data_IF_356193597844
#
_entry.id   IF_356193597844
#
_cell.length_a   1.000
_cell.length_b   1.000
_cell.length_c   1.000
_cell.angle_alpha   90.00
_cell.angle_beta   90.00
_cell.angle_gamma   90.00
#
_symmetry.space_group_name_H-M   'P 1'
#
loop_
_entity.id
_entity.type
_entity.pdbx_description
1 polymer ?
#
# COMPACT_ATOMS: atom_id res chain seq x y z
N UNK A 1 25.68 -17.31 -15.13
CA UNK A 1 24.35 -16.13 -14.92
C UNK A 1 24.51 -15.91 -16.18
N UNK A 2 23.67 -15.96 -17.25
CA UNK A 2 24.08 -15.07 -18.31
C UNK A 2 23.14 -13.49 -18.25
N UNK A 3 24.02 -12.71 -18.71
CA UNK A 3 23.69 -11.36 -18.46
C UNK A 3 22.50 -10.78 -19.53
N UNK A 4 21.21 -9.83 -19.32
CA UNK A 4 20.70 -9.44 -20.32
C UNK A 4 20.65 -9.16 -21.67
N UNK A 5 22.40 -8.55 -21.80
CA UNK A 5 22.51 -8.36 -22.91
C UNK A 5 23.07 -9.50 -23.79
N UNK A 6 23.19 -10.39 -23.27
CA UNK A 6 23.81 -11.92 -23.59
C UNK A 6 22.56 -12.38 -24.32
N UNK A 7 21.50 -12.71 -23.13
CA UNK A 7 20.23 -13.06 -23.65
C UNK A 7 19.98 -12.74 -24.91
N UNK A 8 19.82 -11.41 -24.68
CA UNK A 8 19.15 -10.66 -25.75
C UNK A 8 19.75 -10.77 -27.14
N UNK A 9 21.11 -10.82 -27.40
CA UNK A 9 21.73 -11.29 -28.01
C UNK A 9 21.52 -12.53 -28.86
N UNK A 10 21.43 -13.62 -28.41
CA UNK A 10 21.08 -15.12 -28.39
C UNK A 10 19.88 -14.56 -28.79
N UNK A 11 18.48 -14.36 -28.25
CA UNK A 11 17.50 -14.76 -28.92
C UNK A 11 16.82 -13.83 -30.07
N UNK A 12 17.53 -12.86 -30.49
CA UNK A 12 17.56 -12.15 -31.59
C UNK A 12 18.34 -12.71 -32.42
N UNK A 13 19.88 -12.89 -32.52
CA UNK A 13 20.75 -13.17 -33.99
C UNK A 13 20.79 -14.76 -33.84
N UNK A 14 20.21 -15.73 -32.61
CA UNK A 14 20.08 -17.17 -33.27
C UNK A 14 19.00 -17.92 -33.22
N UNK A 15 17.96 -17.23 -32.87
CA UNK A 15 16.80 -17.45 -32.65
C UNK A 15 15.49 -16.96 -33.44
N UNK A 16 16.03 -15.44 -33.81
CA UNK A 16 15.54 -14.74 -34.90
C UNK A 16 14.09 -14.12 -34.27
N UNK A 17 14.20 -13.67 -32.67
CA UNK A 17 13.15 -13.48 -32.04
C UNK A 17 13.15 -12.00 -32.38
N UNK A 18 12.19 -11.14 -32.58
CA UNK A 18 12.07 -9.66 -32.94
C UNK A 18 12.60 -9.13 -31.36
N UNK A 19 13.28 -8.32 -31.59
CA UNK A 19 14.58 -7.33 -30.17
C UNK A 19 13.16 -6.75 -29.87
N UNK A 20 12.17 -6.07 -29.71
CA UNK A 20 10.54 -5.48 -28.87
C UNK A 20 9.98 -6.71 -28.44
N UNK A 21 9.98 -7.98 -28.85
CA UNK A 21 9.38 -9.21 -28.04
C UNK A 21 10.38 -9.64 -26.95
N UNK A 22 11.80 -9.29 -27.18
CA UNK A 22 12.41 -9.66 -26.29
C UNK A 22 13.12 -8.64 -25.42
N UNK A 23 12.70 -7.73 -25.74
CA UNK A 23 12.55 -6.78 -24.97
C UNK A 23 11.27 -6.53 -23.73
N UNK A 24 10.41 -6.77 -24.44
CA UNK A 24 9.09 -6.91 -23.65
C UNK A 24 9.06 -8.39 -22.45
N UNK A 25 9.31 -9.54 -22.99
CA UNK A 25 9.68 -10.69 -22.36
C UNK A 25 10.77 -9.99 -21.15
N UNK A 26 11.67 -9.35 -21.26
CA UNK A 26 12.55 -9.19 -20.81
C UNK A 26 12.67 -7.94 -19.43
N UNK A 27 11.36 -7.22 -19.75
CA UNK A 27 11.08 -6.25 -19.20
C UNK A 27 9.98 -7.26 -18.03
N UNK A 28 9.05 -7.91 -18.33
CA UNK A 28 8.37 -8.94 -17.96
C UNK A 28 8.69 -9.92 -16.82
N UNK A 29 10.29 -10.67 -16.90
CA UNK A 29 10.85 -11.32 -16.43
C UNK A 29 12.02 -10.44 -15.27
N UNK A 30 12.18 -9.65 -15.34
CA UNK A 30 13.18 -8.62 -14.35
C UNK A 30 12.50 -7.81 -13.77
N UNK A 31 10.82 -7.59 -13.96
CA UNK A 31 10.26 -6.14 -13.39
C UNK A 31 10.24 -4.97 -14.23
N UNK A 32 9.31 -4.23 -13.45
CA UNK A 32 10.00 -2.92 -14.45
C UNK A 32 11.22 -2.26 -13.42
N UNK A 33 12.13 -1.85 -14.50
CA UNK A 33 13.56 -1.27 -14.54
C UNK A 33 13.16 -0.93 -12.44
N UNK A 34 13.94 -0.38 -11.63
CA UNK A 34 13.42 -0.18 -10.20
C UNK A 34 13.23 1.33 -10.70
N UNK A 35 11.96 2.02 -10.28
CA UNK A 35 11.93 3.37 -10.18
C UNK A 35 13.01 4.11 -9.34
N UNK A 36 13.63 3.74 -9.00
CA UNK A 36 14.61 4.53 -7.71
C UNK A 36 16.32 3.68 -8.63
N UNK A 37 16.86 4.88 -8.61
CA UNK A 37 18.92 5.17 -8.94
C UNK A 37 18.86 4.56 -7.15
N UNK A 38 20.08 3.35 -7.81
CA UNK A 38 20.90 3.28 -6.45
C UNK A 38 21.68 4.11 -5.85
N UNK A 39 21.47 4.24 -4.66
CA UNK A 39 22.38 5.46 -3.80
C UNK A 39 23.90 4.64 -3.24
N UNK A 40 24.61 4.64 -2.92
CA UNK A 40 26.04 4.61 -2.17
C UNK A 40 25.88 5.13 -0.64
N UNK A 41 25.68 4.21 0.31
CA UNK A 41 25.86 4.51 1.70
C UNK A 41 27.41 4.52 2.40
N UNK A 42 28.06 5.48 2.48
CA UNK A 42 29.18 5.45 3.76
C UNK A 42 28.96 5.42 4.54
N UNK A 43 28.40 4.18 5.48
CA UNK A 43 28.53 3.59 6.86
C UNK A 43 29.56 2.60 7.21
N UNK A 44 30.70 3.07 7.58
CA UNK A 44 31.69 1.74 7.99
C UNK A 44 31.93 0.55 7.83
N UNK A 45 31.59 0.37 6.43
CA UNK A 45 31.45 -0.86 5.42
C UNK A 45 31.85 -0.59 4.52
N UNK A 46 32.18 -1.10 3.41
CA UNK A 46 33.02 -1.38 2.24
C UNK A 46 31.51 -1.28 1.22
N UNK A 47 31.72 -0.10 0.50
CA UNK A 47 31.01 0.48 -0.55
C UNK A 47 29.58 -0.25 -1.03
N UNK A 48 28.80 -0.80 -0.69
CA UNK A 48 27.17 -0.97 -1.62
C UNK A 48 26.03 -0.53 -1.95
N UNK A 49 26.01 -0.86 -3.40
CA UNK A 49 24.94 -0.60 -3.89
C UNK A 49 23.64 -1.12 -3.63
N UNK A 50 23.21 0.07 -3.04
CA UNK A 50 21.36 -0.24 -2.47
C UNK A 50 20.67 0.57 -3.27
N UNK A 51 19.53 -0.51 -3.40
CA UNK A 51 18.16 0.52 -3.82
C UNK A 51 17.70 1.85 -2.76
N UNK A 52 17.03 2.47 -3.02
CA UNK A 52 16.21 3.30 -2.11
C UNK A 52 15.39 2.91 -1.24
N UNK A 53 14.35 1.87 -1.81
CA UNK A 53 13.35 1.55 -0.85
C UNK A 53 13.86 0.57 -0.36
N UNK A 54 15.33 -0.70 -0.49
CA UNK A 54 16.00 -1.03 0.27
C UNK A 54 16.39 -0.57 1.43
N UNK A 55 16.71 0.93 1.20
CA UNK A 55 17.67 1.74 2.06
C UNK A 55 16.67 1.98 3.44
N UNK A 56 15.64 2.84 2.69
CA UNK A 56 14.32 3.03 3.59
C UNK A 56 13.64 2.09 4.57
N UNK A 57 13.59 0.92 3.81
CA UNK A 57 13.01 -0.12 4.47
C UNK A 57 14.51 -0.82 5.76
N UNK A 58 15.48 -0.64 5.54
CA UNK A 58 16.38 -0.64 6.89
C UNK A 58 16.61 0.53 8.14
N UNK A 59 15.62 1.42 7.57
CA UNK A 59 15.15 2.32 8.56
C UNK A 59 13.87 2.47 8.68
N UNK A 60 13.05 1.17 8.67
CA UNK A 60 11.81 0.21 9.15
C UNK A 60 10.83 1.00 8.24
N UNK A 61 10.77 1.65 6.74
CA UNK A 61 10.27 2.52 6.46
C UNK A 61 9.68 1.80 4.32
N UNK A 62 8.20 1.28 5.08
CA UNK A 62 7.48 0.67 3.90
C UNK A 62 6.69 2.35 2.71
N UNK A 63 6.98 2.10 1.63
CA UNK A 63 6.21 2.75 0.58
C UNK A 63 5.08 2.08 -0.27
N UNK A 64 3.89 2.06 0.50
CA UNK A 64 2.73 1.97 -0.51
C UNK A 64 2.36 3.19 -1.54
N UNK A 65 2.92 3.44 -2.87
CA UNK A 65 2.79 4.13 -3.46
C UNK A 65 2.66 3.69 -4.98
N UNK A 66 1.52 3.02 -4.85
CA UNK A 66 0.56 2.33 -5.94
C UNK A 66 -0.63 1.60 -5.88
N UNK A 67 -1.40 1.47 -7.02
CA UNK A 67 -2.55 0.62 -6.46
C UNK A 67 -2.26 -0.46 -5.77
N UNK A 68 -3.16 -1.37 -4.93
CA UNK A 68 -3.28 -2.70 -4.19
C UNK A 68 -3.64 -3.54 -4.87
N UNK A 69 -2.86 -4.54 -5.63
CA UNK A 69 -3.02 -5.65 -6.18
C UNK A 69 -2.30 -7.06 -5.10
N UNK A 70 -2.42 -7.93 -5.36
CA UNK A 70 -1.96 -9.22 -4.57
C UNK A 70 -0.41 -9.13 -4.81
N UNK A 71 -0.10 -8.50 -5.86
CA UNK A 71 1.77 -8.76 -5.89
C UNK A 71 2.12 -7.51 -4.75
N UNK A 72 1.79 -6.54 -4.49
CA UNK A 72 1.81 -5.52 -4.02
C UNK A 72 1.73 -5.70 -2.10
N UNK A 73 0.52 -6.49 -2.06
CA UNK A 73 0.19 -6.97 -0.76
C UNK A 73 1.12 -7.76 -0.32
N UNK A 74 1.74 -8.84 -0.97
CA UNK A 74 2.28 -9.78 -0.35
C UNK A 74 3.58 -9.21 -0.31
N UNK A 75 4.43 -8.35 -1.28
CA UNK A 75 5.44 -7.74 -0.72
C UNK A 75 5.62 -6.88 0.26
N UNK A 76 4.36 -6.19 0.98
CA UNK A 76 4.02 -5.30 2.40
C UNK A 76 3.98 -6.12 3.52
N UNK A 77 3.47 -7.35 3.50
CA UNK A 77 3.02 -8.39 4.06
C UNK A 77 4.00 -8.49 4.42
N UNK A 78 5.48 -9.49 3.27
CA UNK A 78 6.61 -10.31 3.60
C UNK A 78 7.63 -8.82 4.53
N UNK A 79 7.27 -7.87 4.19
CA UNK A 79 8.68 -6.31 4.61
C UNK A 79 7.84 -6.33 5.99
N UNK A 80 6.81 -6.55 6.31
CA UNK A 80 6.12 -6.25 7.80
C UNK A 80 6.51 -7.50 8.91
N UNK A 81 6.84 -8.57 8.32
CA UNK A 81 6.89 -10.01 8.77
C UNK A 81 8.32 -9.66 8.85
N UNK A 82 9.20 -9.29 8.00
CA UNK A 82 11.04 -9.72 7.97
C UNK A 82 11.23 -8.21 9.34
N UNK A 83 10.62 -7.38 9.04
CA UNK A 83 10.84 -5.87 10.17
C UNK A 83 10.46 -6.33 11.58
N UNK A 84 9.40 -7.02 11.61
CA UNK A 84 9.30 -7.85 12.82
C UNK A 84 10.26 -8.73 13.73
N UNK A 85 10.60 -9.41 12.85
CA UNK A 85 11.77 -10.60 12.94
C UNK A 85 12.72 -10.11 13.24
N UNK A 86 13.58 -8.57 13.15
CA UNK A 86 14.63 -8.08 13.37
C UNK A 86 14.39 -7.23 14.51
N UNK A 87 13.56 -6.75 14.51
CA UNK A 87 13.43 -5.73 15.82
C UNK A 87 11.28 -5.64 16.19
N UNK A 88 10.84 -6.30 17.26
CA UNK A 88 9.74 -6.56 17.36
C UNK A 88 9.14 -5.51 18.38
N UNK A 89 10.33 -4.46 18.91
CA UNK A 89 9.88 -2.91 19.95
C UNK A 89 10.13 -1.68 19.00
N UNK A 90 10.15 -2.05 17.82
CA UNK A 90 10.26 -0.63 17.07
C UNK A 90 9.45 -0.40 16.34
N UNK A 91 9.17 0.68 16.11
CA UNK A 91 7.57 1.02 15.09
C UNK A 91 8.19 0.78 14.12
N UNK A 92 7.18 0.35 12.91
CA UNK A 92 7.19 0.15 11.72
C UNK A 92 6.24 1.32 10.80
N UNK A 93 6.85 2.25 9.82
CA UNK A 93 6.51 3.09 9.05
C UNK A 93 6.09 2.90 7.56
N UNK A 94 4.64 3.20 7.78
CA UNK A 94 4.00 3.18 6.20
C UNK A 94 3.81 4.30 5.50
N UNK A 95 5.04 4.88 4.55
CA UNK A 95 4.22 5.94 3.55
C UNK A 95 3.06 5.29 2.70
N UNK A 96 2.06 6.38 2.70
CA UNK A 96 0.64 5.92 1.42
C UNK A 96 0.62 6.91 0.74
N UNK A 97 0.44 6.55 -0.74
CA UNK A 97 0.51 7.31 -1.43
C UNK A 97 -0.81 6.43 -2.76
N UNK A 98 -1.61 6.38 -2.35
CA UNK A 98 -2.42 4.89 -3.09
C UNK A 98 -3.89 5.17 -3.79
N UNK A 99 -4.49 4.79 -4.86
CA UNK A 99 -5.45 5.06 -5.03
C UNK A 99 -7.03 4.06 -4.19
N UNK A 100 -6.18 2.74 -3.50
CA UNK A 100 -6.56 1.66 -3.29
C UNK A 100 -6.65 0.45 -4.31
N UNK A 101 -7.27 -0.46 -4.34
CA UNK A 101 -7.40 -1.54 -4.96
C UNK A 101 -7.98 -2.82 -4.39
N UNK A 102 -7.61 -3.89 -4.68
CA UNK A 102 -8.30 -5.27 -4.45
C UNK A 102 -8.80 -5.40 -2.86
N UNK A 103 -9.60 -5.39 -2.33
CA UNK A 103 -10.10 -5.47 -0.96
C UNK A 103 -9.74 -6.59 -0.21
N UNK A 104 -9.56 -8.10 -0.88
CA UNK A 104 -8.92 -8.70 -0.33
C UNK A 104 -7.80 -8.93 0.05
N UNK A 105 -6.22 -8.45 -0.86
CA UNK A 105 -5.43 -7.81 -0.93
C UNK A 105 -5.12 -6.98 0.31
N UNK A 106 -5.95 -6.22 0.28
CA UNK A 106 -5.56 -4.93 1.33
C UNK A 106 -5.82 -5.59 2.63
N UNK A 107 -6.95 -6.25 2.74
CA UNK A 107 -7.15 -6.86 4.18
C UNK A 107 -5.98 -7.91 4.42
N UNK A 108 -5.34 -8.64 3.44
CA UNK A 108 -3.99 -9.61 4.18
C UNK A 108 -3.16 -8.32 4.79
N UNK A 109 -3.05 -6.79 3.98
CA UNK A 109 -2.10 -6.00 4.88
C UNK A 109 -2.91 -5.64 5.71
N UNK A 110 -3.69 -5.49 6.17
CA UNK A 110 -4.80 -4.96 7.41
C UNK A 110 -4.41 -6.39 8.71
N UNK A 111 -4.46 -7.12 8.03
CA UNK A 111 -4.32 -8.08 9.20
C UNK A 111 -3.24 -8.39 9.96
N UNK A 112 -1.95 -8.42 8.60
CA UNK A 112 -0.68 -8.40 9.08
C UNK A 112 -0.42 -7.37 10.00
N UNK A 113 -0.83 -5.52 9.36
CA UNK A 113 -0.45 -4.93 10.36
C UNK A 113 -1.13 -5.27 11.67
N UNK A 114 -2.46 -5.87 12.19
CA UNK A 114 -2.99 -5.71 13.27
C UNK A 114 -1.91 -7.13 14.31
N UNK A 115 -1.55 -7.91 13.12
CA UNK A 115 -1.34 -9.19 14.06
C UNK A 115 0.26 -8.74 14.50
N UNK A 116 1.20 -8.54 13.91
CA UNK A 116 2.71 -8.27 14.50
C UNK A 116 2.57 -6.98 15.76
N UNK A 117 3.58 -7.51 16.32
CA UNK A 117 4.00 -6.76 17.79
C UNK A 117 4.51 -5.16 17.37
N UNK A 118 5.38 -4.91 16.48
CA UNK A 118 5.50 -3.79 16.23
C UNK A 118 4.42 -3.00 16.24
N UNK A 119 3.96 -1.47 16.45
CA UNK A 119 3.26 -0.29 16.30
C UNK A 119 4.05 0.18 14.59
N UNK A 120 2.33 -0.05 14.16
CA UNK A 120 2.63 0.21 12.26
C UNK A 120 2.16 1.56 12.47
N UNK A 121 3.10 2.91 11.97
CA UNK A 121 2.57 4.31 11.74
C UNK A 121 2.13 4.68 10.72
N UNK A 122 1.27 5.79 10.12
CA UNK A 122 0.67 5.39 8.58
C UNK A 122 0.59 6.86 8.44
N UNK A 123 1.41 6.96 7.45
CA UNK A 123 1.66 8.28 6.93
C UNK A 123 1.52 8.74 5.47
N UNK A 124 0.02 9.79 5.16
CA UNK A 124 -0.18 10.26 4.11
C UNK A 124 0.54 10.72 3.30
N UNK A 125 1.08 10.73 2.70
CA UNK A 125 1.89 11.66 1.62
C UNK A 125 1.47 12.31 0.14
N UNK A 126 0.15 11.88 -0.32
CA UNK A 126 -0.45 12.74 -1.37
C UNK A 126 -1.77 11.88 -1.44
N UNK A 127 -2.19 10.91 -1.56
CA UNK A 127 -3.24 10.40 -1.62
C UNK A 127 -3.84 8.94 -1.19
N UNK A 128 -4.52 9.00 -0.31
CA UNK A 128 -5.06 7.64 0.40
C UNK A 128 -6.70 7.33 0.09
N UNK A 129 -7.43 6.68 -0.80
CA UNK A 129 -8.38 6.50 -1.45
C UNK A 129 -8.62 4.91 -1.41
N UNK A 130 -9.95 4.86 -0.90
CA UNK A 130 -10.71 2.85 -0.62
C UNK A 130 -9.79 2.43 -0.16
N UNK A 131 -9.76 1.72 -0.29
CA UNK A 131 -8.29 0.26 0.39
C UNK A 131 -7.56 0.97 1.28
N UNK A 132 -6.81 2.20 0.82
CA UNK A 132 -5.29 2.92 0.85
C UNK A 132 -6.06 3.51 2.44
N UNK A 133 -7.16 4.10 2.31
CA UNK A 133 -7.48 4.63 3.21
C UNK A 133 -7.81 4.06 4.32
N UNK A 134 -8.51 2.67 4.42
CA UNK A 134 -8.74 1.73 5.38
C UNK A 134 -7.55 1.22 6.21
N UNK A 135 -5.91 1.24 5.19
CA UNK A 135 -4.91 0.88 5.55
C UNK A 135 -4.17 2.41 6.62
N UNK A 136 -4.36 3.79 6.28
CA UNK A 136 -4.19 4.95 6.40
C UNK A 136 -4.78 4.84 8.29
N UNK A 137 -6.20 4.69 8.38
CA UNK A 137 -7.18 4.40 9.14
C UNK A 137 -6.47 3.61 10.42
N UNK A 138 -6.12 2.40 9.54
CA UNK A 138 -6.17 1.02 10.41
C UNK A 138 -4.59 1.40 11.26
N UNK A 139 -3.28 2.27 11.17
CA UNK A 139 -2.61 2.74 12.11
C UNK A 139 -2.71 2.47 13.30
N UNK A 140 -1.50 2.50 14.01
CA UNK A 140 -1.60 2.67 15.28
C UNK A 140 -2.24 4.21 16.16
N UNK A 141 -2.92 3.95 17.19
CA UNK A 141 -3.67 5.19 17.19
C UNK A 141 -2.44 6.30 17.89
N UNK A 142 -2.76 7.76 17.77
CA UNK A 142 -1.85 8.63 18.24
C UNK A 142 -0.24 8.38 16.95
N UNK A 143 -0.24 7.66 16.09
CA UNK A 143 0.68 7.58 14.94
C UNK A 143 0.34 7.81 13.39
N UNK A 144 -0.93 7.81 13.11
CA UNK A 144 -1.75 8.28 11.95
C UNK A 144 -1.40 9.45 11.46
N UNK A 145 -0.70 9.57 10.21
CA UNK A 145 -0.69 11.25 9.83
C UNK A 145 -1.06 11.31 8.35
N UNK A 146 -1.06 12.84 8.06
CA UNK A 146 -0.90 13.36 6.70
C UNK A 146 -0.75 14.22 6.50
N UNK A 147 0.34 14.74 5.25
CA UNK A 147 1.01 15.85 4.95
C UNK A 147 -0.37 16.75 4.47
N UNK A 148 0.18 18.27 4.59
CA UNK A 148 -1.26 19.21 4.83
C UNK A 148 -1.72 19.07 3.29
N UNK A 149 -1.47 18.93 2.43
CA UNK A 149 -1.91 18.55 1.11
C UNK A 149 -3.08 17.46 1.00
N UNK A 150 -2.60 16.46 1.80
CA UNK A 150 -3.05 14.93 1.75
C UNK A 150 -4.63 14.96 1.41
N UNK A 151 -4.83 14.09 0.72
CA UNK A 151 -6.23 13.73 0.55
C UNK A 151 -6.83 12.23 0.66
N UNK A 152 -7.88 12.03 1.91
CA UNK A 152 -8.07 10.77 2.05
C UNK A 152 -9.88 10.59 1.58
N UNK A 153 -9.98 9.63 0.83
CA UNK A 153 -11.37 9.12 0.29
C UNK A 153 -11.92 7.48 0.87
N UNK A 154 -13.19 7.77 1.30
CA UNK A 154 -14.00 6.83 1.60
C UNK A 154 -14.98 6.21 0.53
N UNK A 155 -15.47 5.41 0.75
CA UNK A 155 -16.92 4.71 -0.40
C UNK A 155 -16.67 3.59 -0.71
N UNK A 156 -18.01 3.04 -0.92
CA UNK A 156 -18.44 1.60 -0.32
C UNK A 156 -17.36 0.74 -1.64
N UNK A 157 -17.27 -0.66 -1.34
CA UNK A 157 -16.28 -1.36 -2.31
C UNK A 157 -17.51 -1.84 -3.94
N UNK A 158 -16.27 -1.49 -4.89
CA UNK A 158 -17.05 -1.20 -5.93
C UNK A 158 -16.28 -3.25 -6.17
N UNK A 159 -17.84 -3.64 -6.58
CA UNK A 159 -17.76 -4.95 -7.48
C UNK A 159 -18.64 -5.63 -8.16
N UNK A 160 -19.00 -6.14 -8.81
CA UNK A 160 -19.83 -7.17 -9.74
C UNK A 160 -19.87 -8.55 -10.50
N UNK A 161 -20.42 -9.31 -10.37
CA UNK A 161 -20.95 -10.52 -10.91
C UNK A 161 -21.29 -11.32 -11.86
N UNK A 162 -21.03 -11.82 -12.51
CA UNK A 162 -21.43 -12.16 -14.16
C UNK A 162 -21.95 -13.88 -14.32
N UNK A 163 -22.90 -14.65 -14.24
CA UNK A 163 -22.54 -16.00 -14.27
C UNK A 163 -24.55 -15.88 -14.42
N UNK A 164 -25.19 -17.88 -13.47
CA UNK A 164 -25.73 -17.98 -13.61
C UNK A 164 -26.23 -16.81 -11.89
N UNK A 165 -27.82 -16.80 -12.15
CA UNK A 165 -28.84 -16.23 -11.14
C UNK A 165 -28.01 -16.55 -9.85
N UNK A 166 -27.85 -17.72 -9.63
CA UNK A 166 -27.22 -18.41 -8.04
C UNK A 166 -26.07 -17.68 -7.93
N UNK A 167 -25.22 -18.07 -8.65
CA UNK A 167 -23.56 -17.59 -8.81
C UNK A 167 -24.05 -15.80 -8.41
N UNK A 168 -24.27 -14.68 -9.27
CA UNK A 168 -24.64 -13.83 -8.82
C UNK A 168 -25.43 -13.61 -7.26
N UNK A 169 -25.86 -14.20 -7.10
CA UNK A 169 -26.51 -13.64 -5.77
C UNK A 169 -25.26 -14.12 -4.45
N UNK A 170 -24.44 -15.14 -4.98
CA UNK A 170 -23.56 -15.33 -4.12
C UNK A 170 -22.36 -14.73 -3.52
N UNK A 171 -21.80 -13.83 -5.13
CA UNK A 171 -21.24 -13.04 -5.12
C UNK A 171 -22.24 -11.51 -4.41
N UNK A 172 -22.78 -11.19 -4.64
CA UNK A 172 -23.96 -9.88 -3.81
C UNK A 172 -23.43 -10.03 -2.64
N UNK A 173 -23.88 -11.54 -2.26
CA UNK A 173 -23.68 -11.38 -0.38
C UNK A 173 -22.56 -11.64 -0.02
N UNK A 174 -21.45 -12.11 -0.96
CA UNK A 174 -19.89 -11.89 -0.62
C UNK A 174 -19.35 -10.46 -0.26
N UNK A 175 -19.60 -9.44 -1.66
CA UNK A 175 -20.02 -7.87 -1.21
C UNK A 175 -20.37 -7.26 0.04
N UNK A 176 -21.61 -7.43 0.24
CA UNK A 176 -21.85 -6.87 1.36
C UNK A 176 -21.47 -7.37 2.33
N UNK A 177 -20.73 -8.71 2.83
CA UNK A 177 -20.52 -8.80 3.78
C UNK A 177 -18.64 -7.94 4.00
N UNK A 178 -18.12 -8.01 2.91
CA UNK A 178 -16.88 -7.03 2.56
C UNK A 178 -17.26 -5.56 2.98
N UNK A 179 -18.25 -5.01 2.65
CA UNK A 179 -18.97 -3.86 2.80
C UNK A 179 -19.06 -3.52 4.19
N UNK A 180 -19.92 -4.41 5.05
CA UNK A 180 -19.89 -4.44 6.60
C UNK A 180 -18.56 -4.63 7.00
N UNK A 181 -17.84 -5.40 6.43
CA UNK A 181 -16.62 -5.46 7.04
C UNK A 181 -15.44 -4.51 7.41
N UNK A 182 -15.42 -3.61 6.29
CA UNK A 182 -15.07 -2.76 5.36
C UNK A 182 -14.93 -1.21 6.82
N UNK A 183 -16.28 -0.79 6.96
CA UNK A 183 -16.97 -0.28 7.50
C UNK A 183 -16.85 -0.62 8.87
N UNK A 184 -16.78 -1.73 9.49
CA UNK A 184 -16.43 -1.71 10.78
C UNK A 184 -15.32 -1.53 11.69
N UNK A 185 -14.31 -1.55 10.90
CA UNK A 185 -13.05 -1.50 10.62
C UNK A 185 -12.67 0.21 10.52
N UNK A 186 -13.35 0.74 9.58
CA UNK A 186 -13.28 2.42 9.41
C UNK A 186 -13.89 2.85 11.18
N UNK A 187 -14.72 2.39 11.24
CA UNK A 187 -15.99 2.95 12.48
C UNK A 187 -15.04 2.78 13.29
N UNK A 188 -14.17 1.40 14.23
CA UNK A 188 -13.75 1.01 15.11
C UNK A 188 -12.04 2.06 15.35
N UNK A 189 -11.34 1.90 14.12
CA UNK A 189 -10.16 3.10 14.24
C UNK A 189 -10.20 4.51 13.93
N UNK A 190 -11.98 4.51 13.36
CA UNK A 190 -11.96 6.51 13.66
C UNK A 190 -12.53 7.20 14.62
N UNK A 191 -13.14 5.83 15.23
CA UNK A 191 -14.19 6.39 16.58
C UNK A 191 -15.56 6.87 16.27
N UNK A 192 -15.81 6.93 14.61
CA UNK A 192 -17.40 6.99 14.18
C UNK A 192 -18.21 5.95 13.98
N UNK A 193 -19.45 6.55 14.24
CA UNK A 193 -20.64 5.29 14.33
C UNK A 193 -20.78 4.21 13.01
N UNK A 194 -21.01 3.00 12.93
CA UNK A 194 -20.92 2.24 11.60
C UNK A 194 -22.04 3.05 10.95
N UNK A 195 -23.20 3.64 11.46
CA UNK A 195 -24.43 4.10 10.53
C UNK A 195 -23.32 5.60 9.90
N UNK A 196 -22.86 6.34 10.36
CA UNK A 196 -21.82 7.30 10.61
C UNK A 196 -21.62 6.87 8.98
N UNK A 197 -20.43 5.97 9.16
CA UNK A 197 -19.29 5.23 7.95
C UNK A 197 -20.13 5.05 6.86
N UNK A 198 -21.01 3.74 6.95
CA UNK A 198 -21.84 3.81 6.24
C UNK A 198 -22.77 5.18 5.20
N UNK A 199 -23.41 6.03 5.85
CA UNK A 199 -23.96 7.35 5.36
C UNK A 199 -22.97 7.93 4.46
N UNK A 200 -21.91 8.33 4.98
CA UNK A 200 -20.76 8.96 4.49
C UNK A 200 -19.83 8.14 2.88
N UNK A 201 -19.57 6.73 3.28
CA UNK A 201 -18.95 5.90 1.84
C UNK A 201 -20.10 5.18 1.50
N UNK A 202 -21.68 6.16 1.04
CA UNK A 202 -22.48 5.50 -0.34
C UNK A 202 -21.99 6.62 -1.78
N UNK A 203 -21.04 7.40 -1.52
CA UNK A 203 -20.09 7.58 -2.90
C UNK A 203 -18.90 7.90 -2.13
N UNK A 204 -18.26 8.62 -2.95
CA UNK A 204 -16.53 9.10 -2.71
C UNK A 204 -16.78 10.35 -1.60
N UNK A 205 -16.58 10.05 -0.84
CA UNK A 205 -16.16 11.32 -0.07
C UNK A 205 -15.23 11.23 0.29
N UNK A 206 -14.68 12.30 -0.26
CA UNK A 206 -13.22 13.04 -0.08
C UNK A 206 -12.65 13.79 0.94
N UNK A 207 -11.92 13.94 1.78
CA UNK A 207 -11.32 14.89 2.90
C UNK A 207 -10.43 15.02 2.96
N UNK A 208 -10.29 16.94 3.04
CA UNK A 208 -8.90 17.46 2.72
C UNK A 208 -7.71 16.76 4.28
N UNK A 209 -6.64 16.58 4.59
CA UNK A 209 -6.36 16.86 5.65
C UNK A 209 -6.67 16.78 7.13
N UNK A 210 -7.29 18.09 6.73
CA UNK A 210 -7.71 18.84 8.60
C UNK A 210 -9.17 17.83 8.65
N UNK A 211 -10.01 18.07 7.48
CA UNK A 211 -11.00 16.82 7.60
C UNK A 211 -10.73 15.58 8.06
N UNK A 212 -9.69 14.97 7.14
CA UNK A 212 -9.49 13.58 7.69
C UNK A 212 -9.33 13.32 9.22
N UNK A 213 -8.76 14.33 9.35
CA UNK A 213 -8.20 14.59 11.32
C UNK A 213 -9.42 14.22 12.09
N UNK A 214 -10.29 15.34 11.94
CA UNK A 214 -11.76 15.84 12.43
C UNK A 214 -12.39 14.23 12.33
N UNK A 215 -12.43 13.73 10.99
CA UNK A 215 -13.66 12.50 10.89
C UNK A 215 -12.81 11.19 11.69
N UNK A 216 -11.27 11.93 12.21
CA UNK A 216 -10.61 10.75 12.76
C UNK A 216 -9.69 9.08 11.92
N UNK A 217 -9.85 9.59 10.49
CA UNK A 217 -8.83 8.66 10.05
C UNK A 217 -7.47 8.97 9.79
N UNK A 218 -7.13 10.45 10.60
CA UNK A 218 -5.35 10.14 11.04
C UNK A 218 -5.92 11.06 12.44
N UNK A 219 -4.42 11.43 12.77
CA UNK A 219 -4.25 11.73 14.04
C UNK A 219 -3.55 13.19 13.88
N UNK A 220 -3.00 13.24 13.07
CA UNK A 220 -2.30 14.94 13.38
C UNK A 220 -1.81 14.93 11.45
N UNK A 221 -2.57 16.41 11.47
CA UNK A 221 -1.09 16.48 10.24
C UNK A 221 -0.30 17.22 10.50
N UNK A 222 1.01 17.04 9.90
CA UNK A 222 2.24 17.27 9.83
C UNK A 222 2.66 18.43 8.39
N UNK A 223 2.79 19.61 9.77
CA UNK A 223 3.49 21.00 9.10
C UNK A 223 5.08 20.76 9.25
N UNK A 224 5.53 21.51 8.46
CA UNK A 224 7.12 21.79 8.60
C UNK A 224 7.28 23.20 10.17
N UNK A 225 7.99 22.61 10.76
CA UNK A 225 7.85 23.70 12.06
C UNK A 225 8.55 24.96 11.44
N UNK A 226 7.89 25.71 11.80
CA UNK A 226 8.74 27.17 11.27
C UNK A 226 9.97 27.21 12.15
N UNK A 227 11.32 27.79 12.05
CA UNK A 227 12.45 27.77 12.32
C UNK A 227 12.20 29.02 13.51
N UNK A 228 12.35 28.51 15.04
CA UNK A 228 12.52 29.26 16.11
C UNK A 228 13.16 30.34 16.29
#
# INVERSE_FOLDING_TARGET
MITRKEFRKYATNERGITGTVVDDVVSHLYGPEMMTRTVIEERNMPFREVDVFSRLMADRIIFLGTEIDDYIANIIQAQLLFLESADAKKDIQIYINSPGGSVYAGLGIYDTMQYINPSVATICTGMAASMAAVLLCAGEKGKRTGLKHTRVMIHQPLGGARGQASDIEITAREIQKLKKELYDIIANHSGKTYEEVWANSDRDYWMIAHEAKEYGMIDEVLEKKKPA
#
